data_IF_292229754176
#
_entry.id   IF_292229754176
#
_cell.length_a   1.000
_cell.length_b   1.000
_cell.length_c   1.000
_cell.angle_alpha   90.00
_cell.angle_beta   90.00
_cell.angle_gamma   90.00
#
_symmetry.space_group_name_H-M   'P 1'
#
loop_
_entity.id
_entity.type
_entity.pdbx_description
1 polymer ?
#
# COMPACT_ATOMS: atom_id res chain seq x y z
N UNK A 1 -14.84 -39.47 -19.25
CA UNK A 1 -14.35 -39.92 -20.47
C UNK A 1 -14.44 -38.44 -20.96
N UNK A 2 -12.86 -37.70 -21.23
CA UNK A 2 -12.84 -36.67 -21.57
C UNK A 2 -11.20 -37.27 -22.26
N UNK A 3 -11.04 -37.65 -23.48
CA UNK A 3 -9.60 -37.11 -24.12
C UNK A 3 -9.53 -35.93 -25.09
N UNK A 4 -8.68 -35.21 -24.75
CA UNK A 4 -8.12 -34.39 -25.43
C UNK A 4 -6.73 -34.21 -25.38
N UNK A 5 -6.16 -34.07 -26.58
CA UNK A 5 -4.46 -34.56 -26.57
C UNK A 5 -3.67 -33.64 -26.03
N UNK A 6 -3.21 -33.80 -25.13
CA UNK A 6 -2.16 -32.99 -24.38
C UNK A 6 -0.47 -32.66 -25.32
N UNK A 7 -0.57 -31.79 -26.33
CA UNK A 7 0.37 -31.30 -26.89
C UNK A 7 1.54 -30.51 -26.28
N UNK A 8 2.65 -30.57 -25.48
CA UNK A 8 3.63 -30.12 -24.54
C UNK A 8 3.63 -28.70 -25.44
N UNK A 9 3.62 -27.72 -25.15
CA UNK A 9 4.63 -26.53 -25.83
C UNK A 9 6.08 -26.38 -25.60
N UNK A 10 6.77 -26.95 -26.73
CA UNK A 10 7.84 -26.39 -26.96
C UNK A 10 8.94 -25.17 -25.97
N UNK A 11 9.71 -25.58 -25.57
CA UNK A 11 10.28 -25.23 -24.49
C UNK A 11 11.51 -23.99 -24.92
N UNK A 12 11.29 -23.61 -25.89
CA UNK A 12 11.88 -22.24 -26.70
C UNK A 12 11.30 -20.77 -26.98
N UNK A 13 10.73 -20.34 -25.91
CA UNK A 13 10.25 -18.89 -25.75
C UNK A 13 9.77 -18.03 -24.49
N UNK A 14 10.22 -18.92 -23.36
CA UNK A 14 9.43 -18.46 -21.79
C UNK A 14 10.40 -17.29 -21.12
N UNK A 15 11.51 -16.46 -21.64
CA UNK A 15 12.26 -15.41 -21.30
C UNK A 15 11.92 -14.43 -21.79
N UNK A 16 10.71 -13.39 -21.87
CA UNK A 16 10.37 -12.14 -22.17
C UNK A 16 9.63 -11.62 -21.26
N UNK A 17 9.33 -12.28 -20.11
CA UNK A 17 9.07 -11.91 -18.76
C UNK A 17 8.41 -10.53 -18.95
N UNK A 18 7.73 -9.49 -18.58
CA UNK A 18 7.62 -8.08 -18.88
C UNK A 18 7.78 -7.62 -17.47
N UNK A 19 8.92 -7.10 -16.67
CA UNK A 19 9.35 -7.15 -15.60
C UNK A 19 8.55 -5.90 -14.81
N UNK A 20 7.06 -6.20 -15.61
CA UNK A 20 6.27 -4.68 -14.52
C UNK A 20 5.03 -4.92 -14.66
N UNK A 21 4.68 -6.50 -14.57
CA UNK A 21 2.86 -6.75 -14.50
C UNK A 21 2.82 -8.22 -13.83
N UNK A 22 3.87 -8.32 -12.47
CA UNK A 22 3.91 -9.22 -11.74
C UNK A 22 3.09 -9.56 -11.00
N UNK A 23 2.15 -9.73 -9.63
CA UNK A 23 2.16 -10.52 -8.93
C UNK A 23 2.79 -10.94 -7.97
N UNK A 24 2.95 -9.76 -6.69
CA UNK A 24 4.07 -9.96 -5.65
C UNK A 24 3.04 -10.30 -4.44
N UNK A 25 2.42 -11.61 -3.63
CA UNK A 25 1.72 -11.42 -2.76
C UNK A 25 2.57 -11.59 -1.44
N UNK A 26 2.08 -10.88 -0.20
CA UNK A 26 2.75 -10.71 0.73
C UNK A 26 2.45 -12.21 1.76
N UNK A 27 3.15 -12.55 2.34
CA UNK A 27 3.30 -13.72 3.20
C UNK A 27 2.24 -13.45 4.53
N UNK A 28 1.11 -12.66 4.42
CA UNK A 28 0.15 -12.07 5.14
C UNK A 28 -1.33 -11.90 4.56
N UNK A 29 -2.62 -12.39 4.83
CA UNK A 29 -3.49 -11.61 3.98
C UNK A 29 -3.46 -9.86 4.28
N UNK A 30 -3.30 -9.19 3.16
CA UNK A 30 -4.21 -7.87 3.53
C UNK A 30 -5.29 -7.72 2.68
N UNK A 31 -6.04 -6.91 3.61
CA UNK A 31 -6.84 -6.23 2.99
C UNK A 31 -6.82 -4.54 3.49
N UNK A 32 -7.46 -3.82 1.91
CA UNK A 32 -7.05 -2.43 1.59
C UNK A 32 -8.87 -1.88 2.01
N UNK A 33 -8.98 -1.10 2.78
CA UNK A 33 -10.40 -0.78 3.29
C UNK A 33 -10.46 0.82 3.00
N UNK A 34 -11.09 0.96 2.00
CA UNK A 34 -11.29 2.62 1.77
C UNK A 34 -12.71 3.19 2.12
N UNK A 35 -12.83 4.08 3.28
CA UNK A 35 -14.05 4.15 4.18
C UNK A 35 -14.60 5.32 3.41
N UNK A 36 -15.69 5.94 3.50
CA UNK A 36 -16.34 7.06 3.57
C UNK A 36 -16.58 7.22 1.88
N UNK A 37 -17.03 6.25 0.63
CA UNK A 37 -17.25 6.42 -0.38
C UNK A 37 -17.87 7.79 -0.83
N UNK A 38 -19.31 7.73 0.25
CA UNK A 38 -19.82 8.68 -0.07
C UNK A 38 -19.51 10.23 -0.13
N UNK A 39 -18.34 10.37 1.19
CA UNK A 39 -17.16 11.59 0.92
C UNK A 39 -16.48 11.49 -0.41
N UNK A 40 -16.05 10.84 -1.00
CA UNK A 40 -15.05 10.48 -2.18
C UNK A 40 -15.91 10.88 -3.51
N UNK A 41 -16.93 10.03 -3.78
CA UNK A 41 -18.05 10.43 -4.37
C UNK A 41 -18.28 12.19 -5.13
N UNK A 42 -18.75 12.99 -3.96
CA UNK A 42 -19.06 14.14 -3.34
C UNK A 42 -18.32 14.82 -4.00
N UNK A 43 -16.69 14.45 -3.48
CA UNK A 43 -15.62 15.54 -3.56
C UNK A 43 -14.77 15.25 -4.80
N UNK A 44 -15.27 14.47 -5.40
CA UNK A 44 -14.42 13.86 -6.42
C UNK A 44 -15.33 13.26 -7.58
N UNK A 45 -16.24 14.27 -7.84
CA UNK A 45 -17.73 14.28 -8.96
C UNK A 45 -16.36 13.64 -9.93
N UNK A 46 -15.74 14.50 -10.74
CA UNK A 46 -15.57 14.01 -11.82
C UNK A 46 -15.46 12.80 -12.31
N UNK A 47 -15.70 12.10 -12.96
CA UNK A 47 -15.61 10.63 -13.17
C UNK A 47 -14.36 9.94 -13.79
N UNK A 48 -12.99 11.02 -14.43
CA UNK A 48 -12.01 10.89 -14.55
C UNK A 48 -11.33 10.59 -13.41
N UNK A 49 -11.25 11.39 -12.22
CA UNK A 49 -10.74 11.41 -10.84
C UNK A 49 -10.76 10.20 -10.46
N UNK A 50 -12.13 10.09 -10.34
CA UNK A 50 -12.70 8.62 -9.50
C UNK A 50 -11.96 7.22 -10.16
N UNK A 51 -11.80 7.35 -11.55
CA UNK A 51 -11.20 6.39 -12.46
C UNK A 51 -10.08 6.20 -12.25
N UNK A 52 -9.07 7.09 -12.19
CA UNK A 52 -8.12 7.10 -11.67
C UNK A 52 -7.42 6.70 -10.22
N UNK A 53 -8.55 7.41 -9.43
CA UNK A 53 -7.87 6.54 -7.60
C UNK A 53 -8.48 5.29 -7.52
N UNK A 54 -9.36 5.01 -8.61
CA UNK A 54 -9.87 3.41 -8.17
C UNK A 54 -8.70 2.34 -9.07
N UNK A 55 -8.26 2.91 -9.88
CA UNK A 55 -7.61 2.24 -10.95
C UNK A 55 -6.03 1.82 -9.99
N UNK A 56 -5.81 2.91 -9.50
CA UNK A 56 -4.22 3.22 -8.19
C UNK A 56 -4.47 2.21 -7.17
N UNK A 57 -5.77 2.07 -6.70
CA UNK A 57 -6.30 1.34 -5.28
C UNK A 57 -5.91 -0.06 -6.11
N UNK A 58 -6.60 -0.84 -7.10
CA UNK A 58 -7.22 -2.02 -7.53
C UNK A 58 -6.02 -2.05 -8.19
N UNK A 59 -4.82 -1.76 -8.62
CA UNK A 59 -3.46 -1.94 -9.08
C UNK A 59 -2.00 -2.39 -7.38
N UNK A 60 -2.60 -1.52 -6.82
CA UNK A 60 -2.28 -1.95 -5.53
C UNK A 60 -2.55 -3.43 -4.97
N UNK A 61 -3.87 -3.31 -4.96
CA UNK A 61 -4.53 -4.09 -4.66
C UNK A 61 -3.73 -5.57 -5.22
N UNK A 62 -3.82 -5.76 -6.30
CA UNK A 62 -4.09 -7.21 -7.23
C UNK A 62 -2.36 -7.27 -7.40
N UNK A 63 -1.21 -6.25 -7.41
CA UNK A 63 -0.08 -6.16 -7.22
C UNK A 63 0.55 -6.86 -6.41
N UNK A 64 -0.11 -6.55 -5.15
CA UNK A 64 -0.01 -7.24 -3.77
C UNK A 64 -0.82 -8.46 -3.41
N UNK A 65 -1.98 -9.02 -3.97
CA UNK A 65 -2.31 -10.46 -3.50
C UNK A 65 -3.56 -9.94 -2.77
N UNK A 66 -3.65 -8.46 -2.79
CA UNK A 66 -4.88 -8.03 -1.31
C UNK A 66 -6.15 -7.92 -2.08
N UNK A 67 -7.01 -7.83 -1.12
CA UNK A 67 -8.36 -7.38 -1.58
C UNK A 67 -8.90 -6.15 -1.36
N UNK A 68 -10.04 -5.57 -2.16
CA UNK A 68 -9.69 -3.92 -1.78
C UNK A 68 -11.12 -3.71 -1.73
N UNK A 69 -11.88 -3.23 -0.24
CA UNK A 69 -13.16 -2.89 -0.80
C UNK A 69 -13.44 -1.72 -0.47
N UNK A 70 -14.61 -1.04 -0.72
CA UNK A 70 -14.76 0.52 -0.35
C UNK A 70 -16.13 0.76 0.32
N UNK A 71 -16.23 1.25 1.17
CA UNK A 71 -17.53 1.18 1.85
C UNK A 71 -18.05 2.75 1.63
N UNK A 72 -19.30 3.08 2.17
CA UNK A 72 -20.21 4.19 2.84
C UNK A 72 -20.78 4.09 3.76
N UNK A 73 -20.71 5.00 4.85
CA UNK A 73 -20.62 4.91 6.18
C UNK A 73 -22.58 4.59 6.60
N UNK A 74 -23.68 5.30 5.64
CA UNK A 74 -24.71 4.74 6.11
C UNK A 74 -25.25 3.51 5.32
N UNK A 75 -24.30 2.84 4.23
CA UNK A 75 -24.59 1.71 3.64
C UNK A 75 -24.51 0.46 4.19
N UNK A 76 -25.33 -0.42 4.59
CA UNK A 76 -25.43 -1.99 5.30
C UNK A 76 -25.10 -2.57 4.47
N UNK A 77 -25.50 -2.59 3.16
CA UNK A 77 -24.90 -3.54 2.14
C UNK A 77 -23.10 -3.76 1.96
N UNK A 78 -22.47 -2.45 2.02
CA UNK A 78 -21.10 -2.64 1.85
C UNK A 78 -20.56 -2.48 3.21
N UNK A 79 -21.10 -2.46 4.59
CA UNK A 79 -20.67 -2.83 5.71
C UNK A 79 -20.64 -4.34 6.00
N UNK A 80 -21.82 -5.10 5.06
CA UNK A 80 -21.81 -6.26 5.28
C UNK A 80 -20.85 -6.75 4.56
N UNK A 81 -20.71 -6.14 3.35
CA UNK A 81 -19.02 -7.00 2.61
C UNK A 81 -17.97 -7.31 3.57
N UNK A 82 -17.68 -5.66 3.81
CA UNK A 82 -16.63 -5.66 4.94
C UNK A 82 -16.88 -6.64 5.78
N UNK A 83 -17.79 -7.05 6.84
CA UNK A 83 -17.62 -8.06 7.87
C UNK A 83 -17.04 -9.12 6.99
N UNK A 84 -18.05 -9.47 6.10
CA UNK A 84 -17.88 -10.71 5.55
C UNK A 84 -16.65 -11.40 5.52
N UNK A 85 -15.50 -10.25 4.58
CA UNK A 85 -14.37 -10.24 4.16
C UNK A 85 -13.33 -10.98 5.23
N UNK A 86 -13.66 -9.51 6.53
CA UNK A 86 -12.74 -10.11 7.74
C UNK A 86 -13.35 -11.28 8.54
N UNK A 87 -14.43 -11.81 8.49
CA UNK A 87 -14.88 -12.83 8.88
C UNK A 87 -14.08 -14.35 8.56
N UNK A 88 -14.24 -13.56 7.12
CA UNK A 88 -12.95 -14.89 6.31
C UNK A 88 -11.76 -15.03 6.77
N UNK A 89 -11.10 -13.84 6.69
CA UNK A 89 -9.75 -13.60 7.06
C UNK A 89 -9.41 -14.19 8.35
N UNK A 90 -10.26 -13.92 9.49
CA UNK A 90 -10.20 -14.37 10.79
C UNK A 90 -10.51 -15.87 10.77
N UNK A 91 -12.03 -16.10 10.84
CA UNK A 91 -12.50 -17.28 11.38
C UNK A 91 -13.05 -18.02 10.29
N UNK A 92 -12.00 -18.11 9.22
CA UNK A 92 -12.32 -19.14 7.85
C UNK A 92 -13.82 -19.26 7.22
N UNK A 93 -14.68 -18.33 7.23
CA UNK A 93 -15.62 -18.74 6.92
C UNK A 93 -15.97 -18.16 5.61
N UNK A 94 -17.14 -19.07 4.95
CA UNK A 94 -17.01 -19.19 3.03
C UNK A 94 -16.91 -17.66 2.67
N UNK A 95 -15.82 -17.07 2.02
CA UNK A 95 -15.79 -15.92 1.15
C UNK A 95 -16.71 -16.34 -0.04
N UNK A 96 -18.37 -15.53 0.14
CA UNK A 96 -19.28 -15.05 -1.03
C UNK A 96 -18.92 -13.53 -1.48
N UNK A 97 -18.31 -13.41 -1.82
CA UNK A 97 -17.73 -12.44 -2.78
C UNK A 97 -17.80 -11.73 -3.93
N UNK A 98 -18.61 -11.08 -4.50
CA UNK A 98 -18.76 -10.88 -6.10
C UNK A 98 -17.99 -9.39 -6.59
N UNK A 99 -17.17 -9.24 -7.44
CA UNK A 99 -16.29 -8.60 -7.75
C UNK A 99 -17.06 -6.88 -8.29
N UNK A 100 -16.84 -6.18 -8.22
CA UNK A 100 -17.86 -4.78 -8.39
C UNK A 100 -16.35 -4.21 -8.73
N UNK A 101 -16.11 -3.87 -10.17
CA UNK A 101 -15.11 -3.31 -10.38
C UNK A 101 -15.43 -2.08 -11.27
N UNK A 102 -16.28 -1.53 -11.28
CA UNK A 102 -16.86 -0.09 -11.68
C UNK A 102 -16.71 1.27 -10.72
N UNK A 103 -16.06 1.56 -11.25
CA UNK A 103 -15.72 3.26 -9.89
C UNK A 103 -17.11 3.95 -9.93
N UNK A 104 -18.07 3.91 -11.09
CA UNK A 104 -19.25 4.67 -10.52
C UNK A 104 -20.01 4.11 -9.40
N UNK A 105 -19.84 2.89 -8.54
CA UNK A 105 -20.46 2.43 -7.64
C UNK A 105 -18.76 2.22 -6.73
N UNK A 106 -18.85 1.81 -5.22
CA UNK A 106 -17.95 1.13 -4.30
C UNK A 106 -17.49 0.28 -4.70
N UNK A 107 -16.13 0.32 -5.30
CA UNK A 107 -14.97 -1.09 -5.29
C UNK A 107 -15.40 -2.23 -4.14
N UNK A 108 -15.13 -3.79 -4.93
CA UNK A 108 -15.00 -4.78 -4.08
C UNK A 108 -14.37 -5.57 -5.24
N UNK A 109 -13.27 -5.50 -4.87
CA UNK A 109 -12.10 -6.25 -5.62
C UNK A 109 -11.41 -7.53 -4.45
N UNK A 110 -12.16 -8.27 -4.53
CA UNK A 110 -11.46 -9.70 -3.89
C UNK A 110 -9.62 -9.99 -4.45
N UNK A 111 -9.31 -10.69 -3.53
CA UNK A 111 -7.79 -11.30 -3.71
C UNK A 111 -8.17 -11.84 -4.89
N UNK A 112 -7.34 -12.52 -6.08
CA UNK A 112 -7.37 -12.98 -7.52
C UNK A 112 -8.71 -12.59 -8.72
N UNK A 113 -9.16 -11.50 -7.73
CA UNK A 113 -10.49 -11.19 -9.00
C UNK A 113 -10.41 -9.96 -10.01
N UNK A 114 -9.38 -9.79 -10.00
CA UNK A 114 -8.87 -8.41 -10.77
C UNK A 114 -7.70 -8.50 -12.04
N UNK A 115 -7.08 -8.11 -12.50
CA UNK A 115 -6.41 -8.29 -13.93
C UNK A 115 -5.76 -7.01 -14.16
N UNK A 116 -4.22 -7.09 -14.12
CA UNK A 116 -3.61 -5.80 -14.89
C UNK A 116 -4.22 -5.68 -15.52
N UNK A 117 -4.35 -6.44 -17.20
CA UNK A 117 -5.26 -5.98 -18.09
C UNK A 117 -6.71 -5.45 -18.20
N UNK A 118 -7.66 -5.62 -16.52
CA UNK A 118 -8.81 -5.30 -16.59
C UNK A 118 -8.17 -3.68 -15.95
N UNK A 119 -7.63 -3.73 -15.62
CA UNK A 119 -6.91 -2.33 -14.64
C UNK A 119 -6.38 -1.28 -15.75
N UNK A 120 -5.95 -1.98 -16.92
CA UNK A 120 -5.48 -1.10 -17.48
C UNK A 120 -4.13 -0.47 -17.45
N UNK A 121 -3.50 0.63 -18.13
CA UNK A 121 -2.04 1.39 -18.17
C UNK A 121 -2.04 2.77 -17.58
N UNK A 122 -1.22 3.04 -16.25
CA UNK A 122 -1.87 4.43 -15.63
C UNK A 122 -1.24 5.39 -16.91
N UNK A 123 -2.04 6.60 -16.51
CA UNK A 123 -1.85 7.89 -17.63
C UNK A 123 -0.28 8.10 -17.46
N UNK A 124 -0.45 8.71 -18.91
CA UNK A 124 1.65 9.22 -18.77
C UNK A 124 1.48 10.77 -18.86
N UNK A 125 2.86 10.85 -17.58
CA UNK A 125 3.04 11.87 -16.94
C UNK A 125 4.54 11.93 -17.32
N UNK A 126 4.44 13.61 -18.32
CA UNK A 126 5.39 13.72 -18.96
C UNK A 126 7.01 13.80 -18.00
N UNK A 127 7.98 13.96 -18.38
CA UNK A 127 9.07 13.51 -17.93
C UNK A 127 9.52 12.34 -16.73
N UNK A 128 8.85 11.53 -16.62
CA UNK A 128 8.86 10.02 -16.36
C UNK A 128 9.80 9.14 -16.85
N UNK A 129 10.88 9.06 -16.34
CA UNK A 129 11.80 7.72 -17.11
C UNK A 129 11.73 6.54 -16.65
N UNK A 130 10.89 6.41 -15.38
CA UNK A 130 10.51 4.79 -14.86
C UNK A 130 10.26 3.85 -15.93
N UNK A 131 10.64 2.50 -15.61
CA UNK A 131 9.95 1.08 -15.98
C UNK A 131 9.23 0.50 -15.49
N UNK A 132 9.12 0.70 -13.85
CA UNK A 132 8.72 0.63 -12.65
C UNK A 132 7.17 0.81 -13.42
N UNK A 133 6.20 -0.05 -12.67
CA UNK A 133 4.53 0.27 -12.83
C UNK A 133 4.45 1.21 -11.85
N UNK A 134 4.76 0.89 -10.58
CA UNK A 134 4.47 1.31 -9.23
C UNK A 134 4.59 2.65 -9.07
N UNK A 135 6.28 3.05 -9.68
CA UNK A 135 5.83 4.40 -9.84
C UNK A 135 5.21 5.08 -10.45
N UNK A 136 4.66 4.97 -11.95
CA UNK A 136 4.26 5.45 -12.76
C UNK A 136 2.06 5.71 -12.56
N UNK A 137 2.25 4.75 -11.41
CA UNK A 137 0.93 4.78 -11.02
C UNK A 137 1.21 5.64 -9.97
N UNK A 138 2.09 6.13 -9.00
CA UNK A 138 2.17 7.37 -7.97
C UNK A 138 2.44 7.91 -8.61
N UNK A 139 3.08 8.44 -9.70
CA UNK A 139 3.13 9.58 -10.30
C UNK A 139 1.93 10.37 -10.75
N UNK A 140 0.91 9.36 -11.44
CA UNK A 140 -0.25 9.49 -12.31
C UNK A 140 -1.35 10.53 -11.35
N UNK A 141 -0.85 9.41 -9.72
CA UNK A 141 -1.71 10.05 -8.45
C UNK A 141 -1.28 11.09 -8.02
N UNK A 142 0.19 11.23 -8.04
CA UNK A 142 0.48 12.82 -7.59
C UNK A 142 0.17 14.35 -8.39
N UNK A 143 0.83 13.82 -9.90
CA UNK A 143 0.09 15.11 -10.89
C UNK A 143 -1.67 15.42 -10.94
N UNK A 144 -2.45 14.39 -10.38
CA UNK A 144 -3.78 14.43 -10.07
C UNK A 144 -4.31 14.92 -9.24
N UNK A 145 -3.69 14.50 -8.05
CA UNK A 145 -4.39 14.90 -6.31
C UNK A 145 -2.64 15.54 -6.08
N UNK A 146 -2.60 16.60 -5.88
CA UNK A 146 -1.75 17.50 -5.33
C UNK A 146 -1.36 17.21 -3.56
N UNK A 147 -0.57 16.97 -2.91
CA UNK A 147 -0.09 16.95 -1.59
C UNK A 147 -0.51 18.62 -1.49
N UNK A 148 -2.05 18.24 -0.29
CA UNK A 148 -2.47 19.32 0.14
C UNK A 148 -1.46 19.90 1.07
N UNK A 149 -0.83 21.50 1.40
CA UNK A 149 0.07 21.59 2.24
C UNK A 149 -0.62 21.63 2.99
N UNK A 150 -0.06 20.23 4.33
CA UNK A 150 -0.48 20.10 5.29
C UNK A 150 -0.65 20.52 6.58
N UNK A 151 -1.84 21.61 6.49
CA UNK A 151 -1.79 21.47 8.40
C UNK A 151 -2.27 20.18 8.64
N UNK A 152 -0.64 19.49 8.89
CA UNK A 152 -0.87 18.00 10.02
C UNK A 152 -1.48 18.55 11.25
N UNK A 153 -2.99 18.62 11.53
CA UNK A 153 -3.73 18.65 12.55
C UNK A 153 -3.06 17.53 13.17
N UNK A 154 -2.28 17.67 14.22
CA UNK A 154 -2.02 16.26 15.59
C UNK A 154 -0.59 16.00 15.60
N UNK A 155 0.50 16.59 14.56
CA UNK A 155 1.84 16.60 14.95
C UNK A 155 2.17 17.67 15.98
N UNK A 156 1.91 18.08 16.87
CA UNK A 156 2.64 19.21 17.96
C UNK A 156 4.00 19.14 17.49
N UNK A 157 4.33 20.40 17.15
CA UNK A 157 5.84 20.40 16.72
C UNK A 157 6.35 20.50 18.14
N UNK A 158 6.82 19.30 18.30
CA UNK A 158 7.80 19.37 20.21
C UNK A 158 8.65 20.06 19.52
N UNK A 159 9.24 20.41 18.70
CA UNK A 159 10.51 21.54 18.70
C UNK A 159 10.57 23.10 19.36
N UNK A 160 8.55 23.19 19.54
CA UNK A 160 8.55 23.81 20.49
C UNK A 160 8.19 24.28 21.80
N UNK A 161 8.38 23.21 22.51
CA UNK A 161 8.27 22.76 23.95
C UNK A 161 9.80 23.11 24.19
N UNK A 162 9.57 24.27 25.04
CA UNK A 162 11.24 25.14 25.78
C UNK A 162 11.64 23.62 26.67
N UNK A 163 12.44 22.88 26.53
CA UNK A 163 12.74 22.03 27.32
C UNK A 163 13.49 22.17 28.49
N UNK A 164 14.03 23.46 28.19
CA UNK A 164 14.37 24.15 29.67
C UNK A 164 13.65 24.32 30.62
N UNK A 165 12.29 24.52 30.29
CA UNK A 165 11.02 24.61 31.21
C UNK A 165 10.80 23.24 32.25
N UNK A 166 11.36 22.24 31.56
CA UNK A 166 11.37 20.91 32.16
C UNK A 166 12.24 20.44 32.37
N UNK A 167 13.35 20.78 33.30
CA UNK A 167 14.95 20.61 33.87
C UNK A 167 14.78 20.01 35.01
N UNK A 168 14.81 18.48 34.89
CA UNK A 168 14.85 17.46 36.16
C UNK A 168 16.10 16.92 35.96
N UNK A 169 16.84 17.42 36.80
CA UNK A 169 18.18 16.65 37.57
C UNK A 169 18.75 15.47 37.30
N UNK A 170 17.93 14.81 37.41
CA UNK A 170 17.65 13.17 37.28
C UNK A 170 17.81 12.37 37.02
N UNK A 171 16.50 12.87 35.87
CA UNK A 171 16.19 12.71 34.80
C UNK A 171 17.61 12.94 33.47
N UNK A 172 18.14 14.59 33.70
CA UNK A 172 19.14 15.17 32.57
C UNK A 172 20.32 13.63 33.19
N UNK A 173 20.86 13.60 34.31
CA UNK A 173 21.56 12.75 34.50
C UNK A 173 21.92 11.49 34.35
N UNK A 174 20.19 10.72 33.96
CA UNK A 174 20.40 9.43 34.01
C UNK A 174 20.70 9.57 32.22
N UNK A 175 19.82 10.52 31.44
CA UNK A 175 19.95 10.99 30.05
C UNK A 175 21.07 10.95 29.53
N UNK A 176 22.45 11.67 30.41
CA UNK A 176 23.84 11.95 29.77
C UNK A 176 24.21 10.81 30.21
N UNK A 177 24.51 9.77 31.11
CA UNK A 177 24.80 8.51 31.78
C UNK A 177 24.50 7.86 30.43
N UNK A 178 22.93 7.63 30.19
CA UNK A 178 23.33 6.80 29.09
C UNK A 178 23.21 7.01 27.70
N UNK A 179 23.38 7.98 27.26
CA UNK A 179 24.34 8.88 26.22
C UNK A 179 25.60 8.59 26.01
N UNK A 180 26.26 8.73 26.85
CA UNK A 180 27.91 8.23 27.12
C UNK A 180 28.07 7.11 27.05
N UNK A 181 26.97 6.69 27.67
CA UNK A 181 27.31 4.80 27.40
C UNK A 181 26.90 4.29 26.17
N UNK A 182 26.01 4.98 25.33
CA UNK A 182 25.53 4.53 23.75
C UNK A 182 26.64 4.59 22.86
N UNK A 183 27.56 6.18 23.40
CA UNK A 183 28.26 6.60 22.21
C UNK A 183 29.97 5.70 22.33
N UNK A 184 30.18 5.35 23.53
CA UNK A 184 31.01 3.93 23.79
C UNK A 184 30.75 3.01 23.27
N UNK A 185 29.84 2.51 23.45
CA UNK A 185 29.09 1.15 22.69
C UNK A 185 29.78 1.33 20.83
N UNK A 186 29.11 2.24 20.53
CA UNK A 186 28.93 3.00 19.37
C UNK A 186 30.40 2.82 18.59
N UNK A 187 31.48 3.50 19.53
CA UNK A 187 32.64 3.62 18.73
C UNK A 187 33.38 1.92 19.31
N UNK A 188 33.09 1.36 20.03
CA UNK A 188 33.61 -0.36 20.37
C UNK A 188 33.09 -0.72 19.13
N UNK A 189 31.92 -1.12 18.58
CA UNK A 189 31.19 -1.75 17.48
C UNK A 189 32.32 -1.14 16.19
N UNK A 190 32.50 0.44 16.24
CA UNK A 190 33.22 0.42 15.03
C UNK A 190 34.83 -0.20 14.79
N UNK A 191 35.44 -0.27 16.41
CA UNK A 191 36.62 -0.64 15.81
C UNK A 191 36.51 -2.07 15.80
N UNK A 192 36.11 -3.00 16.37
CA UNK A 192 35.61 -4.38 16.50
C UNK A 192 35.00 -4.97 14.69
N UNK A 193 34.11 -3.45 14.22
CA UNK A 193 33.71 -3.93 12.64
C UNK A 193 35.15 -3.63 11.91
N UNK A 194 36.32 -2.52 12.08
CA UNK A 194 37.27 -2.45 11.36
C UNK A 194 38.31 -3.74 11.71
N UNK A 195 38.35 -4.09 12.83
CA UNK A 195 39.24 -5.35 13.32
C UNK A 195 38.43 -6.50 12.27
N UNK A 196 37.54 -6.58 12.11
CA UNK A 196 37.43 -8.01 11.67
C UNK A 196 37.17 -7.58 10.13
N UNK A 197 37.29 -6.59 9.41
CA UNK A 197 37.22 -6.28 7.69
C UNK A 197 38.75 -5.90 7.49
N UNK A 198 39.69 -6.08 8.49
CA UNK A 198 41.18 -6.07 7.90
C UNK A 198 41.71 -7.80 8.78
N UNK A 199 41.29 -8.73 8.98
CA UNK A 199 41.38 -10.24 9.18
C UNK A 199 40.37 -10.90 7.78
#
# INVERSE_FOLDING_TARGET
>A
VWHGHTEAPSLEGAAAGRVGEQVRPLEVPIVILAHKWDCFEADFGSSDLRKLATRVLRFMAHQHGASLVCSKHKDKASMSVVRNLLCHHVFGTPAVMTAQLEPARPIVAPAGFDSFSGIGKPPTVDGLLTNNPEDRWFAAYEATFPAKEGKREGVQDLSMVEAEQFAEECVDEMRRQKHAEVEKLRREARLHAAEAAVA
#
